data_IF_706710000136
#
_entry.id   IF_706710000136
#
_cell.length_a   1.000
_cell.length_b   1.000
_cell.length_c   1.000
_cell.angle_alpha   90.00
_cell.angle_beta   90.00
_cell.angle_gamma   90.00
#
_symmetry.space_group_name_H-M   'P 1'
#
loop_
_entity.id
_entity.type
_entity.pdbx_description
1 polymer ?
#
# COMPACT_ATOMS: atom_id res chain seq x y z
N UNK A 1 -5.54 14.71 20.79
CA UNK A 1 -5.76 13.91 19.43
C UNK A 1 -4.85 12.62 20.07
N UNK A 2 -5.07 11.68 19.57
CA UNK A 2 -3.82 10.39 19.94
C UNK A 2 -2.63 10.49 18.55
N UNK A 3 -2.13 10.43 18.68
CA UNK A 3 -0.62 10.30 17.58
C UNK A 3 -1.10 8.83 17.33
N UNK A 4 -0.94 7.93 17.60
CA UNK A 4 -1.74 6.57 17.16
C UNK A 4 -2.58 6.62 15.64
N UNK A 5 -3.43 7.44 16.22
CA UNK A 5 -4.71 7.56 15.57
C UNK A 5 -4.34 8.36 14.05
N UNK A 6 -3.14 9.38 14.45
CA UNK A 6 -2.71 10.25 13.08
C UNK A 6 -1.86 9.56 12.17
N UNK A 7 -1.16 8.60 12.90
CA UNK A 7 -0.14 7.69 11.99
C UNK A 7 -1.18 6.96 11.52
N UNK A 8 -1.98 6.06 12.05
CA UNK A 8 -2.95 4.71 11.33
C UNK A 8 -3.57 6.06 10.20
N UNK A 9 -4.32 7.08 10.24
CA UNK A 9 -4.93 8.09 8.75
C UNK A 9 -3.63 8.20 7.90
N UNK A 10 -2.57 8.47 8.48
CA UNK A 10 -2.02 9.05 7.03
C UNK A 10 -1.56 7.88 6.34
N UNK A 11 -1.40 6.28 7.13
CA UNK A 11 -1.21 5.27 6.64
C UNK A 11 -2.19 5.07 4.98
N UNK A 12 -3.24 4.98 5.73
CA UNK A 12 -4.67 4.73 4.98
C UNK A 12 -4.52 6.30 3.62
N UNK A 13 -4.45 7.28 4.11
CA UNK A 13 -4.19 8.22 2.98
C UNK A 13 -3.38 7.87 1.72
N UNK A 14 -1.94 7.55 2.52
CA UNK A 14 -1.19 7.00 1.75
C UNK A 14 -1.51 5.85 0.53
N UNK A 15 -1.99 4.78 1.64
CA UNK A 15 -2.65 3.61 0.28
C UNK A 15 -3.77 4.04 -0.60
N UNK A 16 -4.68 4.77 -0.12
CA UNK A 16 -5.65 5.66 -1.07
C UNK A 16 -4.83 6.78 -2.90
N UNK A 17 -3.73 6.94 -1.91
CA UNK A 17 -2.65 7.81 -3.05
C UNK A 17 -2.22 6.90 -4.15
N UNK A 18 -2.02 5.98 -3.59
CA UNK A 18 -1.00 4.72 -4.26
C UNK A 18 -2.57 4.26 -5.20
N UNK A 19 -3.14 3.96 -4.75
CA UNK A 19 -4.45 3.37 -5.60
C UNK A 19 -5.01 4.36 -6.87
N UNK A 20 -4.84 5.41 -6.23
CA UNK A 20 -5.42 6.75 -7.32
C UNK A 20 -4.15 7.01 -8.38
N UNK A 21 -3.24 7.15 -7.83
CA UNK A 21 -2.09 7.03 -8.79
C UNK A 21 -1.62 5.43 -10.15
N UNK A 22 -1.85 4.19 -9.69
CA UNK A 22 -1.94 3.19 -10.11
C UNK A 22 -3.54 3.35 -11.40
N UNK A 23 -4.63 3.58 -10.97
CA UNK A 23 -5.79 4.19 -11.70
C UNK A 23 -5.39 5.23 -12.70
N UNK A 24 -4.86 5.74 -12.24
CA UNK A 24 -4.83 7.06 -13.48
C UNK A 24 -3.50 6.59 -14.59
N UNK A 25 -2.61 5.81 -14.23
CA UNK A 25 -1.79 5.17 -15.10
C UNK A 25 -2.83 3.98 -16.19
N UNK A 26 -3.79 2.77 -15.69
CA UNK A 26 -4.49 1.94 -16.41
C UNK A 26 -5.43 2.93 -16.89
N UNK A 27 -5.83 4.40 -16.76
CA UNK A 27 -6.72 4.50 -17.26
C UNK A 27 -6.13 6.08 -18.41
N UNK A 28 -4.55 5.43 -18.48
CA UNK A 28 -4.01 6.68 -19.39
C UNK A 28 -3.85 8.08 -18.93
N UNK A 29 -4.68 8.45 -18.06
CA UNK A 29 -4.38 9.76 -17.31
C UNK A 29 -2.63 10.48 -17.12
N UNK A 30 -2.18 9.44 -16.72
CA UNK A 30 -0.38 9.52 -16.41
C UNK A 30 0.45 8.62 -17.40
N UNK A 31 1.70 9.03 -17.20
CA UNK A 31 2.38 7.88 -17.51
C UNK A 31 3.01 7.01 -16.57
N UNK A 32 3.40 5.43 -16.63
CA UNK A 32 3.63 4.83 -15.19
C UNK A 32 4.98 5.44 -15.20
N UNK A 33 5.75 5.68 -13.80
CA UNK A 33 6.97 5.93 -13.71
C UNK A 33 7.06 4.50 -12.22
N UNK A 34 8.38 4.07 -12.64
CA UNK A 34 8.79 3.08 -12.31
C UNK A 34 8.56 3.23 -10.51
N UNK A 35 8.93 4.17 -9.32
CA UNK A 35 9.19 5.03 -8.94
C UNK A 35 7.51 4.07 -8.30
N UNK A 36 6.52 4.24 -8.66
CA UNK A 36 4.90 3.82 -8.35
C UNK A 36 5.36 2.47 -7.39
N UNK A 37 5.89 1.60 -8.23
CA UNK A 37 6.12 0.45 -7.66
C UNK A 37 7.15 -0.38 -6.85
N UNK A 38 7.99 0.88 -6.68
CA UNK A 38 9.22 0.65 -5.85
C UNK A 38 9.03 1.02 -4.23
N UNK A 39 9.38 -0.75 -3.59
CA UNK A 39 8.87 -0.74 -2.36
C UNK A 39 9.30 0.49 -1.42
N UNK A 40 10.32 1.35 -1.71
CA UNK A 40 10.55 2.64 -0.98
C UNK A 40 10.06 3.83 -1.09
N UNK A 41 10.01 3.73 -2.61
CA UNK A 41 9.58 5.15 -3.35
C UNK A 41 8.37 5.30 -3.22
N UNK A 42 7.22 4.33 -3.16
CA UNK A 42 5.96 4.79 -3.25
C UNK A 42 5.04 5.30 -2.08
N UNK A 43 4.29 6.31 -1.70
CA UNK A 43 3.98 6.64 -1.02
C UNK A 43 3.77 6.04 0.25
N UNK A 44 2.74 4.96 0.26
CA UNK A 44 2.75 3.93 1.51
C UNK A 44 3.84 3.10 1.67
N UNK A 45 5.13 2.77 0.86
CA UNK A 45 6.30 2.69 1.10
C UNK A 45 7.03 3.25 1.82
N UNK A 46 7.56 4.96 1.81
CA UNK A 46 8.34 5.67 2.04
C UNK A 46 7.33 5.37 3.60
N UNK A 47 6.69 5.59 3.79
CA UNK A 47 5.71 6.07 5.27
C UNK A 47 6.01 4.49 5.93
N UNK A 48 5.83 3.23 5.62
CA UNK A 48 5.96 2.12 6.05
C UNK A 48 7.58 1.85 6.47
N UNK A 49 8.82 2.31 5.58
CA UNK A 49 10.20 2.60 6.34
C UNK A 49 10.58 3.18 6.81
N UNK A 50 9.61 4.37 7.13
CA UNK A 50 9.83 5.46 8.26
C UNK A 50 8.93 5.23 9.40
N UNK A 51 8.26 5.87 9.43
CA UNK A 51 6.70 5.72 9.85
C UNK A 51 6.21 4.94 10.99
N UNK A 52 5.97 4.17 10.29
CA UNK A 52 5.66 2.85 10.53
C UNK A 52 6.43 2.01 11.03
N UNK A 53 7.55 1.70 10.81
CA UNK A 53 9.00 1.23 11.41
C UNK A 53 9.29 1.63 12.91
N UNK A 54 9.58 2.57 12.77
CA UNK A 54 9.60 3.65 13.88
C UNK A 54 8.71 3.47 15.22
N UNK A 55 7.10 3.64 14.85
CA UNK A 55 6.02 3.19 15.36
C UNK A 55 5.88 1.41 15.91
N UNK A 56 5.78 0.59 15.49
CA UNK A 56 5.57 -0.82 15.50
C UNK A 56 6.83 -1.16 15.38
N UNK A 57 7.80 -1.39 15.20
CA UNK A 57 8.88 -2.29 14.94
C UNK A 57 8.96 -3.07 13.88
N UNK A 58 10.26 -3.69 13.47
CA UNK A 58 10.16 -4.82 12.55
C UNK A 58 9.09 -6.27 12.40
N UNK A 59 9.22 -6.68 13.95
CA UNK A 59 8.41 -7.80 14.08
C UNK A 59 7.46 -7.75 13.78
N UNK A 60 6.47 -6.48 14.00
CA UNK A 60 5.11 -6.06 14.26
C UNK A 60 4.42 -5.48 12.89
N UNK A 61 5.45 -5.26 11.97
CA UNK A 61 5.10 -4.96 10.87
C UNK A 61 5.58 -6.10 9.63
N UNK A 62 5.81 -7.14 10.46
CA UNK A 62 6.41 -8.24 9.13
C UNK A 62 5.03 -8.76 8.34
N UNK A 63 3.66 -9.09 8.49
CA UNK A 63 2.83 -9.47 7.85
C UNK A 63 2.01 -8.12 7.17
N UNK A 64 2.43 -6.94 7.43
CA UNK A 64 2.36 -5.71 6.68
C UNK A 64 2.69 -5.64 6.10
N UNK A 65 4.15 -5.57 5.62
CA UNK A 65 5.40 -5.79 4.87
C UNK A 65 5.12 -6.58 3.40
N UNK A 66 4.68 -8.17 4.16
CA UNK A 66 4.43 -9.12 3.59
C UNK A 66 3.34 -8.95 2.61
N UNK A 67 2.23 -8.13 2.52
CA UNK A 67 1.02 -7.56 2.20
C UNK A 67 1.15 -6.21 1.02
N UNK A 68 2.14 -5.57 1.88
CA UNK A 68 2.65 -4.50 0.45
C UNK A 68 3.91 -5.26 -0.56
N UNK A 69 4.02 -5.98 -0.29
CA UNK A 69 4.75 -7.04 -1.85
C UNK A 69 3.99 -7.23 -2.55
N UNK A 70 2.82 -8.15 -2.08
CA UNK A 70 2.00 -8.42 -2.69
C UNK A 70 0.88 -7.47 -3.09
N UNK A 71 0.91 -6.50 -3.03
CA UNK A 71 0.34 -5.36 -3.39
C UNK A 71 0.69 -4.81 -4.41
N UNK A 72 2.65 -4.61 -4.36
CA UNK A 72 3.06 -3.79 -5.66
C UNK A 72 3.44 -5.09 -6.55
N UNK A 73 3.16 -6.20 -6.85
CA UNK A 73 3.07 -8.06 -7.24
C UNK A 73 2.15 -7.40 -8.39
N UNK A 74 0.84 -7.40 -7.68
CA UNK A 74 -0.23 -6.81 -8.45
C UNK A 74 -0.80 -6.18 -9.17
N UNK A 75 0.00 -4.95 -9.02
CA UNK A 75 -0.12 -3.73 -9.35
C UNK A 75 1.09 -4.18 -10.50
N UNK A 76 1.81 -4.39 -10.28
CA UNK A 76 2.39 -4.03 -11.22
C UNK A 76 2.34 -5.88 -12.58
N UNK A 77 1.09 -6.95 -12.82
CA UNK A 77 0.60 -7.30 -13.03
C UNK A 77 -0.37 -6.97 -14.16
N UNK A 78 -0.58 -5.85 -13.50
CA UNK A 78 -1.82 -4.23 -13.87
C UNK A 78 -1.05 -3.86 -15.11
N UNK A 79 -0.03 -2.93 -14.41
CA UNK A 79 0.72 -2.23 -15.80
C UNK A 79 1.41 -3.21 -16.58
N UNK A 80 1.50 -4.17 -16.45
CA UNK A 80 2.10 -5.00 -17.48
C UNK A 80 1.20 -5.48 -18.60
N UNK A 81 -0.11 -6.10 -17.82
CA UNK A 81 -1.27 -6.12 -18.48
C UNK A 81 -1.46 -4.68 -20.02
N UNK A 82 -1.62 -3.65 -19.09
CA UNK A 82 -1.88 -2.60 -19.77
C UNK A 82 -1.18 -1.78 -20.56
N UNK A 83 0.30 -2.56 -21.13
CA UNK A 83 1.40 -1.66 -21.46
C UNK A 83 1.76 -2.93 -22.78
N UNK A 84 1.24 -4.02 -22.57
CA UNK A 84 0.42 -4.98 -24.06
C UNK A 84 -0.49 -4.98 -24.53
N UNK A 85 -1.44 -3.99 -23.91
CA UNK A 85 -2.43 -3.51 -24.64
C UNK A 85 -4.04 -4.18 -24.54
N UNK A 86 -3.31 -4.66 -22.99
CA UNK A 86 -4.67 -5.63 -22.57
C UNK A 86 -5.82 -4.55 -21.50
N UNK A 87 -6.11 -3.75 -22.06
CA UNK A 87 -6.42 -2.68 -20.84
C UNK A 87 -7.95 -3.01 -20.44
N UNK A 88 -8.42 -3.79 -20.61
CA UNK A 88 -9.66 -4.02 -20.26
C UNK A 88 -9.65 -5.06 -18.66
N UNK A 89 -8.86 -6.02 -19.49
CA UNK A 89 -8.21 -6.73 -18.11
C UNK A 89 -7.76 -6.09 -16.89
N UNK A 90 -6.81 -5.46 -17.29
CA UNK A 90 -5.79 -4.56 -16.46
C UNK A 90 -6.55 -3.85 -15.59
N UNK A 91 -8.04 -2.87 -15.85
CA UNK A 91 -8.98 -2.45 -15.31
C UNK A 91 -9.93 -2.79 -14.40
N UNK A 92 -9.76 -4.42 -14.91
CA UNK A 92 -10.99 -4.85 -13.99
C UNK A 92 -10.51 -5.29 -12.81
N UNK A 93 -8.56 -5.82 -13.21
CA UNK A 93 -8.50 -6.44 -12.52
C UNK A 93 -7.83 -5.33 -10.76
N UNK A 94 -8.26 -4.32 -11.11
CA UNK A 94 -7.91 -3.46 -10.28
C UNK A 94 -8.29 -3.76 -8.51
N UNK A 95 -9.72 -4.19 -8.64
CA UNK A 95 -10.71 -4.85 -7.90
C UNK A 95 -9.41 -5.89 -6.57
N UNK A 96 -8.36 -6.62 -7.66
CA UNK A 96 -7.51 -7.52 -6.74
C UNK A 96 -6.32 -6.18 -5.73
N UNK A 97 -6.21 -5.42 -6.34
CA UNK A 97 -4.93 -4.78 -5.59
C UNK A 97 -5.75 -3.60 -4.93
N UNK A 98 -6.95 -3.68 -4.34
CA UNK A 98 -8.31 -2.93 -3.88
C UNK A 98 -8.51 -3.55 -2.43
N UNK A 99 -8.53 -5.25 -2.93
CA UNK A 99 -8.49 -6.41 -1.72
C UNK A 99 -7.41 -5.97 -1.22
N UNK A 100 -6.74 -6.51 -2.03
CA UNK A 100 -4.99 -6.04 -0.66
C UNK A 100 -4.46 -4.70 -0.43
N UNK A 101 -5.11 -3.87 -0.06
CA UNK A 101 -5.22 -2.98 -0.04
C UNK A 101 -6.03 -2.12 1.23
N UNK A 102 -6.88 -2.99 1.59
CA UNK A 102 -8.10 -3.49 2.23
C UNK A 102 -7.26 -4.12 3.71
N UNK A 103 -6.72 -5.29 2.91
CA UNK A 103 -6.18 -6.05 4.47
C UNK A 103 -5.21 -5.16 5.39
N UNK A 104 -4.33 -4.56 3.98
CA UNK A 104 -3.36 -3.99 4.67
C UNK A 104 -3.96 -2.96 5.77
N UNK A 105 -4.82 -2.08 5.55
CA UNK A 105 -5.77 -1.23 6.41
C UNK A 105 -6.11 -2.03 7.79
N UNK A 106 -6.67 -3.29 7.75
CA UNK A 106 -6.97 -4.17 8.55
C UNK A 106 -5.70 -4.45 9.83
N UNK A 107 -4.99 -4.64 8.54
CA UNK A 107 -3.83 -5.60 9.45
C UNK A 107 -3.03 -4.20 10.28
N UNK A 108 -3.32 -2.79 10.07
CA UNK A 108 -2.44 -1.78 10.56
C UNK A 108 -4.07 -1.30 11.73
N UNK A 109 -4.45 -1.89 11.55
CA UNK A 109 -5.93 -1.10 12.65
C UNK A 109 -5.31 -2.05 13.59
N UNK A 110 -5.36 -3.43 13.39
CA UNK A 110 -5.28 -4.60 14.82
C UNK A 110 -4.05 -4.20 15.21
N UNK A 111 -2.92 -3.57 14.64
CA UNK A 111 -1.43 -2.76 15.47
C UNK A 111 -2.06 -1.47 16.53
N UNK A 112 -3.02 -0.98 15.57
CA UNK A 112 -3.43 0.07 16.98
C UNK A 112 -4.57 -0.41 18.02
N UNK A 113 -4.97 -1.11 17.53
CA UNK A 113 -5.99 -1.77 18.75
C UNK A 113 -4.81 -2.94 19.97
N UNK A 114 -4.26 -3.30 19.40
CA UNK A 114 -3.21 -4.21 20.21
C UNK A 114 -2.50 -3.80 21.15
N UNK A 115 -2.60 -4.22 22.38
CA UNK A 115 -1.46 -3.63 23.43
C UNK A 115 -0.46 -4.09 23.12
N UNK A 116 0.28 -2.87 23.14
CA UNK A 116 1.55 -2.97 22.72
C UNK A 116 2.45 -4.25 23.68
N UNK A 117 3.15 -4.66 23.63
CA UNK A 117 4.17 -5.79 24.32
C UNK A 117 5.21 -4.98 24.65
N UNK A 118 5.78 -4.06 24.24
CA UNK A 118 6.86 -3.71 24.45
C UNK A 118 6.69 -2.62 25.55
N UNK A 119 5.31 -2.17 25.69
CA UNK A 119 5.08 -1.15 27.43
C UNK A 119 5.36 -2.36 28.39
N UNK A 120 5.91 -3.68 28.19
CA UNK A 120 5.97 -4.43 29.18
C UNK A 120 7.37 -3.99 29.87
#
# INVERSE_FOLDING_TARGET
MDKSNLDFQQASIKLVLFKSQLRSVLYGVRPFEEALLSPRSNPFGEWLATVGRSRYGTEALREVEQAHQLLLSRARDLVSRYQRGQIEDARSYMSQVEGVAEQIVKLLRQLEITPTRNAA
#
